data_IF_518201738871
#
_entry.id   IF_518201738871
#
_cell.length_a   1.000
_cell.length_b   1.000
_cell.length_c   1.000
_cell.angle_alpha   90.00
_cell.angle_beta   90.00
_cell.angle_gamma   90.00
#
_symmetry.space_group_name_H-M   'P 1'
#
loop_
_entity.id
_entity.type
_entity.pdbx_description
1 polymer ?
#
# COMPACT_ATOMS: atom_id res chain seq x y z
N UNK A 1 15.77 12.90 10.54
CA UNK A 1 14.93 11.89 11.73
C UNK A 1 14.92 10.55 10.65
N UNK A 2 14.63 9.37 11.12
CA UNK A 2 14.18 8.09 10.73
C UNK A 2 12.76 8.07 10.33
N UNK A 3 12.38 7.76 8.91
CA UNK A 3 10.80 7.72 8.67
C UNK A 3 11.21 6.05 8.28
N UNK A 4 10.06 5.44 8.73
CA UNK A 4 10.01 3.93 8.57
C UNK A 4 8.62 3.95 7.69
N UNK A 5 8.83 3.31 6.26
CA UNK A 5 8.09 3.13 5.37
C UNK A 5 7.73 1.67 5.08
N UNK A 6 6.13 1.23 4.71
CA UNK A 6 5.71 -0.20 4.52
C UNK A 6 5.43 -0.35 3.06
N UNK A 7 5.43 -1.24 2.99
CA UNK A 7 5.15 -1.43 1.02
C UNK A 7 3.61 -1.91 1.16
N UNK A 8 3.06 -1.74 -0.56
CA UNK A 8 2.03 -2.55 -0.48
C UNK A 8 2.03 -3.39 -1.53
N UNK A 9 0.99 -4.13 -2.28
CA UNK A 9 1.03 -4.95 -3.37
C UNK A 9 1.83 -4.76 -4.29
N UNK A 10 2.43 -5.90 -4.75
CA UNK A 10 4.00 -6.15 -5.21
C UNK A 10 5.23 -6.15 -5.03
N UNK A 11 4.90 -6.11 -3.60
CA UNK A 11 6.52 -6.49 -2.92
C UNK A 11 6.26 -7.94 -2.30
N UNK A 12 5.54 -9.02 -2.78
CA UNK A 12 5.07 -10.31 -2.41
C UNK A 12 5.87 -10.97 -3.41
N UNK A 13 6.28 -11.89 -2.58
CA UNK A 13 7.16 -13.03 -2.70
C UNK A 13 7.05 -14.22 -2.31
N UNK A 14 7.56 -15.74 -2.95
CA UNK A 14 6.99 -16.96 -2.28
C UNK A 14 7.92 -17.33 -1.31
N UNK A 15 8.30 -17.36 -0.12
CA UNK A 15 9.42 -17.48 1.01
C UNK A 15 9.60 -16.56 2.00
N UNK A 16 8.48 -15.28 1.65
CA UNK A 16 8.38 -14.20 2.53
C UNK A 16 7.90 -14.52 3.51
N UNK A 17 8.77 -13.98 4.94
CA UNK A 17 8.43 -14.75 5.97
C UNK A 17 9.00 -15.81 6.74
N UNK A 18 9.28 -16.19 6.17
CA UNK A 18 9.79 -17.86 6.78
C UNK A 18 10.79 -17.51 7.63
N UNK A 19 11.85 -17.25 7.11
CA UNK A 19 12.69 -16.80 8.14
C UNK A 19 12.76 -16.07 9.41
N UNK A 20 11.78 -15.26 9.39
CA UNK A 20 11.33 -14.58 10.72
C UNK A 20 10.44 -15.56 11.50
N UNK A 21 9.77 -16.34 10.56
CA UNK A 21 8.63 -17.78 11.57
C UNK A 21 9.87 -18.57 12.02
N UNK A 22 10.94 -18.82 11.49
CA UNK A 22 12.06 -19.89 12.01
C UNK A 22 12.96 -19.53 13.12
N UNK A 23 13.34 -18.45 13.12
CA UNK A 23 14.16 -17.82 13.77
C UNK A 23 13.79 -16.64 14.92
N UNK A 24 12.15 -16.49 15.53
CA UNK A 24 11.96 -15.61 16.10
C UNK A 24 10.59 -16.67 16.78
N UNK A 25 10.10 -16.76 17.83
CA UNK A 25 9.44 -16.96 19.19
C UNK A 25 8.28 -16.42 18.60
N UNK A 26 8.26 -15.17 18.92
CA UNK A 26 7.73 -13.91 18.91
C UNK A 26 6.94 -13.97 17.78
N UNK A 27 7.60 -13.79 16.14
CA UNK A 27 7.09 -13.53 14.83
C UNK A 27 5.76 -15.08 14.93
N UNK A 28 6.55 -16.87 15.27
CA UNK A 28 5.96 -18.00 14.69
C UNK A 28 4.61 -17.38 15.40
N UNK A 29 4.87 -17.54 16.69
CA UNK A 29 3.41 -17.01 17.53
C UNK A 29 2.19 -16.10 16.60
N UNK A 30 2.96 -15.30 16.03
CA UNK A 30 2.05 -14.02 15.77
C UNK A 30 1.38 -14.39 14.55
N UNK A 31 2.32 -15.36 13.80
CA UNK A 31 1.92 -16.22 12.43
C UNK A 31 0.98 -17.20 12.33
N UNK A 32 0.94 -18.18 13.60
CA UNK A 32 0.16 -19.00 13.73
C UNK A 32 -0.82 -18.59 14.70
N UNK A 33 -0.92 -17.10 14.96
CA UNK A 33 -2.38 -16.31 15.56
C UNK A 33 -3.08 -15.55 14.04
N UNK A 34 -2.12 -15.01 13.41
CA UNK A 34 -2.99 -15.09 11.96
C UNK A 34 -3.53 -16.06 11.17
N UNK A 35 -2.98 -17.10 11.05
CA UNK A 35 -3.83 -18.39 10.41
C UNK A 35 -5.16 -18.43 11.51
N UNK A 36 -4.90 -18.19 12.31
CA UNK A 36 -6.99 -18.81 13.18
C UNK A 36 -7.18 -17.38 13.05
N UNK A 37 -6.91 -15.75 12.98
CA UNK A 37 -7.74 -14.79 12.46
C UNK A 37 -8.14 -14.82 11.21
N UNK A 38 -7.43 -15.48 10.37
CA UNK A 38 -7.96 -15.47 9.37
C UNK A 38 -9.03 -16.55 8.32
N UNK A 39 -8.73 -17.23 9.40
CA UNK A 39 -9.58 -18.72 9.14
C UNK A 39 -9.00 -19.87 7.78
N UNK A 40 -8.24 -19.45 7.74
CA UNK A 40 -6.67 -20.18 7.06
C UNK A 40 -5.73 -20.33 7.06
N UNK A 41 -5.16 -20.90 6.31
CA UNK A 41 -3.20 -21.26 6.78
C UNK A 41 -2.64 -20.43 5.70
N UNK A 42 -3.05 -18.96 5.65
CA UNK A 42 -1.80 -17.82 5.15
C UNK A 42 -0.37 -18.07 5.21
N UNK A 43 0.46 -18.78 6.25
CA UNK A 43 1.55 -19.36 6.07
C UNK A 43 1.67 -20.22 5.33
N UNK A 44 0.66 -21.37 4.79
CA UNK A 44 1.26 -21.99 4.16
C UNK A 44 1.27 -21.23 2.65
N UNK A 45 0.82 -20.41 1.95
CA UNK A 45 0.50 -19.53 0.98
C UNK A 45 2.15 -18.67 1.10
N UNK A 46 2.22 -17.76 1.85
CA UNK A 46 3.60 -17.23 2.79
C UNK A 46 4.95 -17.79 2.37
N UNK A 47 4.98 -19.21 2.94
CA UNK A 47 6.36 -19.90 2.70
C UNK A 47 6.34 -21.08 1.85
N UNK A 48 5.37 -21.66 1.14
CA UNK A 48 5.31 -22.75 -0.01
C UNK A 48 4.26 -22.77 -0.89
N UNK A 49 3.40 -21.64 -1.25
CA UNK A 49 2.45 -21.32 -1.95
C UNK A 49 3.02 -21.47 -3.21
N UNK A 50 1.71 -20.58 -4.41
CA UNK A 50 2.66 -20.33 -5.70
C UNK A 50 2.42 -18.54 -6.14
N UNK A 51 3.15 -18.65 -7.07
CA UNK A 51 3.23 -16.93 -7.09
C UNK A 51 1.82 -16.27 -7.57
N UNK A 52 0.81 -17.45 -8.24
CA UNK A 52 -0.46 -17.62 -8.92
C UNK A 52 -1.64 -17.52 -7.41
N UNK A 53 -1.37 -17.97 -6.56
CA UNK A 53 -1.93 -17.96 -5.10
C UNK A 53 -1.58 -16.76 -4.34
N UNK A 54 -0.21 -16.02 -4.12
CA UNK A 54 0.48 -14.88 -3.73
C UNK A 54 -0.25 -13.56 -4.83
N UNK A 55 -0.29 -13.81 -5.61
CA UNK A 55 -1.14 -12.47 -6.73
C UNK A 55 -2.90 -12.62 -6.04
N UNK A 56 -3.61 -13.20 -5.48
CA UNK A 56 -5.00 -13.08 -5.48
C UNK A 56 -5.00 -12.18 -3.94
N UNK A 57 -5.86 -11.10 -4.34
CA UNK A 57 -6.12 -10.31 -3.05
C UNK A 57 -6.52 -10.22 -2.19
N UNK A 58 -6.87 -11.20 -1.74
CA UNK A 58 -7.43 -11.62 -0.35
C UNK A 58 -5.93 -12.64 0.24
N UNK A 59 -5.39 -13.07 -0.48
CA UNK A 59 -3.02 -13.46 0.37
C UNK A 59 -2.81 -12.74 0.16
N UNK A 60 -2.62 -11.82 -0.94
CA UNK A 60 -1.37 -10.73 -0.72
C UNK A 60 -1.87 -9.61 0.02
N UNK A 61 -2.56 -9.06 0.30
CA UNK A 61 -2.59 -7.90 1.24
C UNK A 61 -2.48 -8.54 2.59
N UNK A 62 -3.24 -9.15 3.16
CA UNK A 62 -2.81 -10.22 4.60
C UNK A 62 -1.25 -10.83 4.71
N UNK A 63 -0.61 -10.85 3.55
CA UNK A 63 0.96 -11.62 3.57
C UNK A 63 1.70 -10.92 4.00
N UNK A 64 1.58 -9.26 3.29
CA UNK A 64 2.45 -8.12 2.69
C UNK A 64 2.41 -7.61 4.33
N UNK A 65 1.20 -7.27 4.99
CA UNK A 65 0.71 -7.10 6.12
C UNK A 65 1.03 -7.55 7.46
N UNK A 66 1.10 -8.95 7.13
CA UNK A 66 1.80 -9.75 8.37
C UNK A 66 3.64 -9.95 7.92
N UNK A 67 4.20 -9.62 7.27
CA UNK A 67 5.23 -9.96 7.02
C UNK A 67 5.89 -8.13 7.37
N UNK A 68 5.15 -6.87 7.37
CA UNK A 68 5.54 -6.11 7.82
C UNK A 68 5.66 -5.67 9.29
N UNK A 69 4.40 -6.19 9.59
CA UNK A 69 3.88 -6.20 11.41
C UNK A 69 4.70 -6.81 11.67
N UNK A 70 4.49 -8.13 11.75
CA UNK A 70 5.79 -9.10 12.52
C UNK A 70 7.62 -8.41 12.62
N UNK A 71 7.92 -8.30 11.39
CA UNK A 71 9.18 -7.55 11.10
C UNK A 71 9.24 -6.50 12.37
N UNK A 72 8.32 -5.58 12.09
CA UNK A 72 8.61 -4.27 13.10
C UNK A 72 8.65 -4.71 14.66
N UNK A 73 7.72 -5.62 15.23
CA UNK A 73 7.53 -5.89 16.12
C UNK A 73 8.73 -6.73 17.18
N UNK A 74 9.48 -7.75 16.03
CA UNK A 74 10.55 -8.30 16.08
C UNK A 74 11.92 -7.79 16.10
N UNK A 75 11.87 -6.51 15.71
CA UNK A 75 12.87 -5.80 15.87
C UNK A 75 12.52 -4.76 17.14
N UNK A 76 11.69 -4.96 18.39
CA UNK A 76 11.70 -4.35 19.55
C UNK A 76 12.38 -3.11 19.27
N UNK A 77 13.46 -3.05 20.35
CA UNK A 77 14.18 -1.52 20.63
C UNK A 77 14.56 -1.02 19.73
N UNK A 78 14.90 -1.76 18.62
CA UNK A 78 15.71 -1.04 17.08
C UNK A 78 14.46 -0.42 16.22
N UNK A 79 13.31 -0.67 16.53
CA UNK A 79 12.33 0.13 15.90
C UNK A 79 11.84 1.43 16.63
N UNK A 80 12.60 2.36 15.93
CA UNK A 80 12.23 3.63 16.52
C UNK A 80 12.11 5.05 15.81
N UNK A 81 10.42 4.58 15.86
CA UNK A 81 10.30 5.14 14.46
C UNK A 81 9.67 6.85 14.78
N UNK A 82 10.08 7.92 13.94
CA UNK A 82 10.21 9.25 14.28
C UNK A 82 8.82 9.99 13.69
N UNK A 83 8.71 9.25 12.31
CA UNK A 83 7.45 9.05 11.37
C UNK A 83 7.46 7.67 10.58
N UNK A 84 6.31 7.38 10.21
CA UNK A 84 5.63 6.54 9.48
C UNK A 84 4.83 6.93 8.09
N UNK A 85 5.08 6.00 6.98
CA UNK A 85 3.78 6.03 5.61
C UNK A 85 4.09 4.41 5.34
N UNK A 86 2.80 4.59 4.68
CA UNK A 86 3.02 2.87 3.55
C UNK A 86 1.99 3.43 2.11
N UNK A 87 2.20 2.46 1.42
CA UNK A 87 2.05 2.84 0.53
C UNK A 87 0.67 2.10 0.20
N UNK A 88 -0.28 2.48 0.24
CA UNK A 88 -1.70 2.17 0.20
C UNK A 88 -2.10 0.48 1.37
N UNK A 89 -2.19 -0.61 1.02
CA UNK A 89 -2.14 -1.23 2.04
C UNK A 89 -0.81 -0.78 3.20
N UNK A 90 0.24 -0.61 2.46
CA UNK A 90 0.82 -0.36 4.03
C UNK A 90 0.83 0.10 4.86
N UNK A 91 -0.37 1.27 4.55
CA UNK A 91 -0.60 2.54 5.26
C UNK A 91 -1.46 1.29 6.83
N UNK A 92 -1.85 0.40 6.35
CA UNK A 92 -2.66 -0.64 7.75
C UNK A 92 -0.86 -1.11 8.84
N UNK A 93 -0.23 -1.43 7.64
CA UNK A 93 1.20 -1.94 8.22
C UNK A 93 1.69 -0.33 9.23
N UNK A 94 1.62 0.68 8.62
CA UNK A 94 1.94 1.93 9.09
C UNK A 94 1.64 2.05 10.45
N UNK A 95 0.24 2.04 10.36
CA UNK A 95 -0.86 2.12 11.67
C UNK A 95 -0.92 1.12 12.66
N UNK A 96 -0.40 -0.36 12.70
CA UNK A 96 0.16 -1.22 13.65
C UNK A 96 1.49 -0.62 14.17
N UNK A 97 1.70 -0.37 13.28
CA UNK A 97 3.63 0.02 13.85
C UNK A 97 3.67 0.70 14.69
N UNK A 98 3.37 2.27 14.38
CA UNK A 98 2.82 3.36 15.16
C UNK A 98 2.10 3.02 16.85
N UNK A 99 1.18 2.10 16.57
CA UNK A 99 0.51 1.89 18.08
C UNK A 99 -0.53 2.38 17.66
N UNK A 100 -1.33 3.08 16.44
CA UNK A 100 -2.83 3.23 16.14
C UNK A 100 -3.48 1.88 16.35
N UNK A 101 -3.30 1.26 15.73
CA UNK A 101 -4.25 -0.37 15.73
C UNK A 101 -3.52 -1.34 16.44
N UNK A 102 -3.77 -1.90 17.08
CA UNK A 102 -3.88 -3.49 17.39
C UNK A 102 -3.29 -4.25 16.17
N UNK A 103 -2.34 -5.52 16.76
CA UNK A 103 -2.52 -6.47 15.68
C UNK A 103 -3.34 -7.11 15.46
N UNK A 104 -4.44 -7.63 15.99
CA UNK A 104 -5.82 -8.36 15.61
C UNK A 104 -6.40 -7.22 15.06
N UNK A 105 -6.88 -6.20 15.13
CA UNK A 105 -7.48 -4.88 14.65
C UNK A 105 -6.98 -4.65 13.10
N UNK A 106 -5.91 -4.54 13.03
CA UNK A 106 -5.42 -4.29 12.16
C UNK A 106 -5.72 -5.62 10.74
N UNK A 107 -5.27 -6.51 10.90
CA UNK A 107 -5.26 -7.98 10.37
C UNK A 107 -6.40 -7.87 10.04
N UNK A 108 -7.38 -7.86 10.71
CA UNK A 108 -8.88 -8.08 10.65
C UNK A 108 -9.55 -6.82 9.26
N UNK A 109 -9.07 -5.73 9.71
CA UNK A 109 -9.34 -4.73 8.46
C UNK A 109 -9.00 -4.89 7.10
N UNK A 110 -7.66 -5.52 7.16
CA UNK A 110 -7.09 -5.91 6.23
C UNK A 110 -7.59 -7.05 5.64
N UNK A 111 -7.86 -7.82 6.10
CA UNK A 111 -8.80 -9.17 5.45
C UNK A 111 -10.10 -8.40 4.98
N UNK A 112 -11.01 -7.85 5.87
CA UNK A 112 -12.26 -7.18 5.37
C UNK A 112 -12.08 -6.44 3.91
N UNK A 113 -10.82 -5.47 3.96
CA UNK A 113 -10.13 -4.53 2.49
C UNK A 113 -10.10 -5.63 1.38
N UNK A 114 -9.34 -6.57 1.39
CA UNK A 114 -9.14 -7.66 0.58
C UNK A 114 -10.29 -8.17 -0.15
N UNK A 115 -11.38 -8.45 1.30
CA UNK A 115 -12.34 -9.05 0.67
C UNK A 115 -13.48 -7.77 -0.03
N UNK A 116 -13.85 -6.77 0.48
CA UNK A 116 -14.38 -5.71 -0.03
C UNK A 116 -14.01 -5.77 -1.60
N UNK A 117 -12.63 -5.15 -1.79
CA UNK A 117 -12.18 -4.97 -3.16
C UNK A 117 -12.26 -5.99 -4.29
N UNK A 118 -11.75 -7.07 -3.75
CA UNK A 118 -12.34 -8.34 -4.38
C UNK A 118 -13.64 -8.37 -5.24
N UNK A 119 -14.57 -8.23 -4.18
CA UNK A 119 -16.07 -8.33 -4.83
C UNK A 119 -16.78 -6.85 -5.32
N UNK A 120 -16.29 -5.63 -5.07
CA UNK A 120 -16.10 -4.51 -6.06
C UNK A 120 -15.59 -4.79 -7.52
N UNK A 121 -14.17 -5.46 -7.57
CA UNK A 121 -13.54 -5.81 -8.95
C UNK A 121 -14.55 -6.28 -9.61
N UNK A 122 -15.41 -8.00 -9.22
CA UNK A 122 -16.30 -8.52 -9.69
C UNK A 122 -17.32 -7.75 -10.52
N UNK A 123 -18.05 -7.01 -9.29
CA UNK A 123 -19.20 -6.27 -9.38
C UNK A 123 -18.71 -4.92 -10.75
N UNK A 124 -17.65 -4.65 -10.56
CA UNK A 124 -16.97 -3.29 -11.65
C UNK A 124 -15.77 -3.44 -12.02
N UNK A 125 -15.86 -4.45 -13.47
CA UNK A 125 -14.42 -5.13 -13.86
C UNK A 125 -13.86 -3.60 -14.12
N UNK A 126 -12.04 -3.66 -14.21
CA UNK A 126 -11.57 -2.48 -14.17
C UNK A 126 -9.94 -3.06 -13.76
N UNK A 127 -9.17 -2.28 -15.09
CA UNK A 127 -7.79 -2.06 -14.56
C UNK A 127 -7.13 -1.24 -14.40
N UNK A 128 -5.55 -1.11 -14.26
CA UNK A 128 -4.64 -0.67 -14.28
C UNK A 128 -3.54 -0.22 -14.96
N UNK A 129 -2.59 0.41 -15.28
CA UNK A 129 -1.62 0.50 -16.26
C UNK A 129 -0.67 1.65 -15.82
N UNK A 130 0.60 1.44 -15.64
CA UNK A 130 1.70 2.07 -15.45
C UNK A 130 2.42 3.16 -16.54
N UNK A 131 2.08 4.13 -16.34
CA UNK A 131 2.66 5.30 -17.39
C UNK A 131 3.98 5.63 -16.53
N UNK A 132 5.33 5.54 -17.69
CA UNK A 132 6.32 6.12 -17.59
C UNK A 132 7.19 7.01 -18.51
N UNK A 133 7.62 7.93 -18.15
CA UNK A 133 8.23 9.00 -18.90
C UNK A 133 7.69 10.09 -19.26
N UNK A 134 6.12 10.60 -18.82
CA UNK A 134 5.49 11.39 -18.90
C UNK A 134 5.62 12.74 -17.48
N UNK A 135 5.64 13.91 -17.48
CA UNK A 135 5.16 14.66 -16.47
C UNK A 135 3.60 14.16 -15.73
N UNK A 136 3.57 14.46 -14.73
CA UNK A 136 2.14 14.19 -13.86
C UNK A 136 0.92 15.05 -14.33
N UNK A 137 1.06 16.19 -14.86
CA UNK A 137 0.22 17.01 -15.45
C UNK A 137 -0.46 16.45 -16.43
N UNK A 138 0.55 15.64 -17.33
CA UNK A 138 0.08 15.83 -19.11
C UNK A 138 -0.57 14.31 -18.37
N UNK A 139 -0.29 13.42 -17.75
CA UNK A 139 -1.41 11.83 -17.33
C UNK A 139 -2.49 12.34 -17.52
N UNK A 140 -2.71 13.32 -16.34
CA UNK A 140 -3.80 13.86 -15.71
C UNK A 140 -4.97 13.99 -16.36
N UNK A 141 -4.55 15.26 -17.59
CA UNK A 141 -4.81 15.93 -18.95
C UNK A 141 -5.56 14.66 -19.82
N UNK A 142 -4.51 13.55 -20.38
CA UNK A 142 -5.30 12.63 -21.31
C UNK A 142 -5.99 11.90 -20.33
N UNK A 143 -6.15 11.53 -18.92
CA UNK A 143 -7.13 10.88 -18.52
C UNK A 143 -8.41 11.31 -18.46
N UNK A 144 -8.63 12.60 -18.53
CA UNK A 144 -9.94 13.76 -18.75
C UNK A 144 -9.97 13.90 -20.00
N UNK A 145 -9.36 13.26 -21.05
CA UNK A 145 -9.42 13.20 -22.79
C UNK A 145 -9.94 12.26 -23.18
N UNK A 146 -10.13 10.77 -22.40
CA UNK A 146 -10.84 9.76 -22.94
C UNK A 146 -12.24 10.09 -22.39
N UNK A 147 -13.08 8.55 -23.45
CA UNK A 147 -14.66 8.42 -22.71
C UNK A 147 -14.03 7.59 -21.32
N UNK A 148 -15.47 7.86 -20.48
CA UNK A 148 -15.42 6.55 -19.77
C UNK A 148 -14.37 6.58 -18.32
N UNK A 149 -14.93 6.25 -17.70
CA UNK A 149 -14.05 6.22 -15.94
C UNK A 149 -12.37 5.83 -16.46
N UNK A 150 -11.31 6.90 -16.25
CA UNK A 150 -10.05 6.68 -16.00
C UNK A 150 -9.39 7.99 -14.88
N UNK A 151 -8.73 7.56 -13.87
CA UNK A 151 -8.31 8.40 -13.11
C UNK A 151 -6.71 8.51 -12.67
N UNK A 152 -5.45 9.09 -12.58
CA UNK A 152 -4.44 8.96 -11.75
C UNK A 152 -4.69 8.12 -10.24
N UNK A 153 -4.10 7.19 -9.87
CA UNK A 153 -4.36 6.04 -9.45
C UNK A 153 -2.99 6.27 -8.27
N UNK A 154 -1.77 6.18 -8.92
CA UNK A 154 -0.89 5.95 -7.96
C UNK A 154 0.27 7.03 -8.36
N UNK A 155 0.41 8.17 -8.07
CA UNK A 155 1.97 8.94 -7.76
C UNK A 155 2.90 8.31 -6.99
N UNK A 156 3.97 7.31 -8.17
CA UNK A 156 4.89 7.06 -7.60
C UNK A 156 6.07 7.53 -6.96
N UNK A 157 6.39 7.87 -8.28
CA UNK A 157 7.70 8.87 -8.51
C UNK A 157 7.60 9.73 -9.60
N UNK A 158 8.51 11.22 -9.64
CA UNK A 158 9.10 11.59 -10.69
C UNK A 158 8.94 10.90 -12.55
N UNK A 159 8.02 10.86 -13.19
CA UNK A 159 7.81 10.18 -14.10
C UNK A 159 7.42 8.54 -14.43
N UNK A 160 6.90 8.33 -12.83
CA UNK A 160 6.37 6.92 -12.80
C UNK A 160 4.41 7.15 -12.15
N UNK A 161 3.55 7.33 -12.66
CA UNK A 161 2.31 7.12 -11.91
C UNK A 161 1.43 5.92 -12.91
N UNK A 162 0.92 5.78 -12.38
CA UNK A 162 -0.41 4.66 -12.52
C UNK A 162 -1.78 5.15 -12.57
N UNK A 163 -2.70 4.80 -13.88
CA UNK A 163 -3.59 4.92 -13.85
C UNK A 163 -4.71 3.96 -13.50
N UNK A 164 -5.74 4.42 -13.31
CA UNK A 164 -6.99 3.02 -12.70
C UNK A 164 -8.02 3.24 -13.45
N UNK A 165 -9.16 2.54 -14.01
CA UNK A 165 -10.37 2.94 -14.18
C UNK A 165 -11.21 1.31 -14.70
N UNK A 166 -11.92 2.05 -15.82
CA UNK A 166 -12.72 0.69 -17.05
C UNK A 166 -12.14 0.82 -18.05
N UNK A 167 -11.77 -1.20 -18.18
CA UNK A 167 -10.93 -1.69 -19.13
C UNK A 167 -10.68 -0.71 -20.80
N UNK A 168 -11.69 -0.49 -20.79
CA UNK A 168 -11.40 0.62 -22.26
C UNK A 168 -11.04 1.76 -22.03
N UNK A 169 -11.32 2.38 -20.86
CA UNK A 169 -11.20 4.13 -20.89
C UNK A 169 -9.45 3.98 -20.31
N UNK A 170 -8.62 2.84 -19.51
CA UNK A 170 -7.43 2.22 -19.42
C UNK A 170 -6.38 2.06 -20.63
N UNK A 171 -7.23 1.13 -21.70
CA UNK A 171 -6.61 1.13 -23.02
C UNK A 171 -6.33 2.36 -23.74
N UNK A 172 -7.29 3.13 -23.68
CA UNK A 172 -7.51 4.46 -24.73
C UNK A 172 -6.95 5.55 -24.45
N UNK A 173 -6.44 5.25 -22.86
CA UNK A 173 -5.40 6.40 -22.50
C UNK A 173 -4.13 5.97 -22.60
N UNK A 174 -3.87 4.76 -22.53
CA UNK A 174 -2.64 4.40 -22.91
C UNK A 174 -2.17 4.60 -24.42
N UNK A 175 -3.03 4.63 -25.22
CA UNK A 175 -2.76 4.81 -26.45
C UNK A 175 -1.99 6.24 -26.90
N UNK A 176 -3.13 6.93 -26.06
CA UNK A 176 -2.65 8.57 -26.24
C UNK A 176 -1.36 8.95 -25.26
N UNK A 177 -1.56 8.18 -24.37
CA UNK A 177 0.00 8.15 -23.63
C UNK A 177 1.08 8.09 -24.26
N UNK A 178 0.95 6.92 -25.37
CA UNK A 178 2.18 6.42 -25.51
C UNK A 178 2.35 7.76 -26.81
N UNK A 179 1.63 8.02 -27.81
CA UNK A 179 1.37 9.26 -28.80
C UNK A 179 1.83 10.53 -28.52
N UNK A 180 1.67 11.00 -26.81
CA UNK A 180 2.49 11.70 -26.38
C UNK A 180 3.84 11.20 -26.07
N UNK A 181 4.18 10.74 -26.07
CA UNK A 181 5.91 10.52 -25.71
C UNK A 181 5.55 9.77 -24.75
N UNK A 182 4.84 8.88 -23.92
CA UNK A 182 5.20 8.28 -22.96
C UNK A 182 6.26 6.57 -22.89
N UNK A 183 7.22 7.11 -22.54
CA UNK A 183 8.32 5.50 -22.62
C UNK A 183 7.70 4.35 -22.63
N UNK A 184 7.28 4.21 -21.35
CA UNK A 184 6.14 2.93 -21.62
C UNK A 184 4.64 3.05 -21.14
N UNK A 185 3.60 2.81 -21.13
CA UNK A 185 1.87 2.85 -20.82
C UNK A 185 1.53 1.51 -21.03
N UNK A 186 2.05 0.32 -20.05
CA UNK A 186 1.68 -0.86 -19.77
C UNK A 186 0.58 -1.24 -19.17
N UNK A 187 -0.25 -1.67 -19.35
CA UNK A 187 -1.29 -2.97 -18.32
C UNK A 187 -0.93 -3.88 -17.63
N UNK A 188 -1.71 -3.26 -16.28
CA UNK A 188 -0.74 -4.28 -15.29
C UNK A 188 -1.87 -5.77 -15.08
N UNK A 189 -0.91 -6.46 -14.50
CA UNK A 189 -1.85 -8.06 -14.04
C UNK A 189 -2.56 -7.84 -12.83
N UNK A 190 -3.03 -7.03 -12.67
CA UNK A 190 -4.11 -6.45 -11.71
C UNK A 190 -6.16 -6.38 -11.61
N UNK A 191 -6.43 -7.28 -11.15
CA UNK A 191 -8.00 -7.55 -11.61
C UNK A 191 -9.01 -6.70 -11.48
N UNK A 192 -8.84 -5.27 -11.02
CA UNK A 192 -9.43 -4.16 -10.76
C UNK A 192 -8.79 -2.87 -11.05
N UNK A 193 -9.46 -1.57 -10.71
CA UNK A 193 -9.35 -0.34 -10.65
C UNK A 193 -9.37 0.49 -9.22
N UNK A 194 -8.26 -0.36 -8.62
CA UNK A 194 -7.94 0.24 -7.37
C UNK A 194 -7.52 1.86 -7.41
N UNK A 195 -8.23 2.41 -6.18
CA UNK A 195 -7.87 4.10 -6.02
C UNK A 195 -8.63 4.65 -7.49
N UNK A 196 -9.88 4.63 -7.93
CA UNK A 196 -10.92 5.09 -8.36
C UNK A 196 -12.16 5.27 -7.64
N UNK A 197 -12.74 5.51 -7.91
CA UNK A 197 -14.11 5.68 -8.10
C UNK A 197 -15.16 4.26 -8.31
N UNK A 198 -14.83 3.47 -8.70
CA UNK A 198 -15.22 2.05 -9.11
C UNK A 198 -14.90 1.33 -7.69
N UNK A 199 -14.51 1.70 -6.87
CA UNK A 199 -13.88 0.93 -5.53
C UNK A 199 -15.10 1.05 -4.77
N UNK A 200 -15.81 2.55 -4.65
CA UNK A 200 -16.86 2.90 -3.92
C UNK A 200 -17.63 1.83 -3.13
N UNK A 201 -17.93 0.94 -3.71
CA UNK A 201 -18.82 -0.39 -2.81
C UNK A 201 -17.54 -0.80 -1.85
N UNK A 202 -16.43 -0.84 -2.07
CA UNK A 202 -15.72 -1.55 -1.55
C UNK A 202 -15.63 -0.15 -0.10
N UNK A 203 -14.97 0.95 -0.38
CA UNK A 203 -14.77 1.61 0.43
C UNK A 203 -15.69 2.11 1.42
N UNK A 204 -17.04 1.81 0.85
CA UNK A 204 -18.88 1.55 2.05
C UNK A 204 -18.67 0.52 3.27
N UNK A 205 -18.11 -0.84 2.39
CA UNK A 205 -18.15 -2.01 3.67
C UNK A 205 -16.99 -1.68 4.28
N UNK A 206 -15.60 -1.09 3.60
CA UNK A 206 -14.40 -0.90 4.67
C UNK A 206 -15.01 -0.03 5.54
N UNK A 207 -15.65 1.17 5.65
CA UNK A 207 -15.50 2.32 6.78
C UNK A 207 -16.63 1.63 7.94
N UNK A 208 -17.24 1.07 7.27
CA UNK A 208 -18.66 0.49 8.33
C UNK A 208 -17.55 -0.21 9.47
N UNK A 209 -16.60 -1.09 8.59
CA UNK A 209 -15.29 -1.40 9.98
C UNK A 209 -15.02 -0.57 10.32
N UNK A 210 -13.94 -0.14 10.06
CA UNK A 210 -12.86 1.15 10.33
C UNK A 210 -13.65 1.88 11.34
N UNK A 211 -15.18 2.38 11.22
CA UNK A 211 -15.87 3.33 11.82
C UNK A 211 -15.72 2.28 13.78
N UNK A 212 -15.99 1.13 13.41
CA UNK A 212 -16.36 -0.10 14.64
C UNK A 212 -15.38 -0.58 15.28
N UNK A 213 -14.04 -0.12 14.73
CA UNK A 213 -12.80 -0.41 15.40
C UNK A 213 -11.81 0.61 16.38
N UNK A 214 -11.71 0.11 17.03
CA UNK A 214 -10.54 1.32 18.11
C UNK A 214 -9.44 1.85 17.59
N UNK A 215 -9.15 3.25 17.26
CA UNK A 215 -7.70 3.69 16.83
C UNK A 215 -7.62 4.69 18.21
N UNK A 216 -6.28 4.49 18.74
CA UNK A 216 -5.57 5.10 19.83
C UNK A 216 -4.50 6.08 19.53
N UNK A 217 -3.89 6.97 19.83
CA UNK A 217 -3.26 7.84 19.77
C UNK A 217 -1.84 7.45 19.26
N UNK A 218 -1.58 8.19 17.89
CA UNK A 218 -0.38 7.28 17.49
C UNK A 218 0.98 7.74 17.96
N UNK A 219 2.17 6.76 18.08
CA UNK A 219 3.28 6.95 18.78
C UNK A 219 3.82 8.06 17.92
N UNK A 220 3.72 8.08 16.99
CA UNK A 220 4.49 9.13 15.75
C UNK A 220 3.58 9.57 14.77
N UNK A 221 3.52 10.35 14.40
CA UNK A 221 2.57 10.95 13.18
C UNK A 221 2.95 9.80 11.82
N UNK A 222 1.82 9.98 11.57
CA UNK A 222 1.87 8.73 9.85
C UNK A 222 1.12 9.83 8.90
N UNK A 223 2.17 9.59 7.61
CA UNK A 223 1.79 10.29 6.48
C UNK A 223 1.38 9.39 5.71
N UNK A 224 -0.51 9.75 5.44
CA UNK A 224 -1.30 9.18 4.92
C UNK A 224 -1.29 9.31 3.42
N UNK A 225 -1.94 9.11 2.62
CA UNK A 225 -1.70 9.30 1.05
C UNK A 225 -2.75 9.73 0.20
N UNK A 226 -3.68 9.90 1.25
CA UNK A 226 -4.46 10.92 0.70
C UNK A 226 -4.41 12.38 0.90
N UNK A 227 -3.60 12.83 1.93
CA UNK A 227 -3.41 14.16 2.69
C UNK A 227 -2.04 14.84 2.42
N UNK A 228 -1.28 13.13 2.48
CA UNK A 228 0.26 14.03 2.22
C UNK A 228 1.04 14.38 3.34
N UNK A 229 0.56 15.03 4.42
CA UNK A 229 0.94 15.31 5.68
C UNK A 229 0.57 15.25 6.47
N UNK A 230 1.68 14.88 8.02
CA UNK A 230 1.81 14.82 8.84
C UNK A 230 0.19 14.64 9.70
N UNK A 231 0.25 13.25 10.22
CA UNK A 231 -1.44 12.97 11.02
C UNK A 231 -0.99 12.68 12.37
N UNK A 232 -1.66 12.97 13.13
CA UNK A 232 -1.94 12.51 14.67
C UNK A 232 -3.15 12.24 15.56
N UNK A 233 -4.06 12.92 14.83
CA UNK A 233 -5.74 12.88 15.19
C UNK A 233 -6.44 11.48 14.85
N UNK A 234 -6.96 10.69 15.83
CA UNK A 234 -7.57 9.57 15.43
C UNK A 234 -8.67 9.73 14.70
N UNK A 235 -9.71 10.58 14.75
CA UNK A 235 -10.70 11.00 13.65
C UNK A 235 -10.03 11.00 12.51
N UNK A 236 -9.06 12.17 12.22
CA UNK A 236 -8.07 12.14 10.80
C UNK A 236 -8.23 10.96 10.22
N UNK A 237 -7.02 10.72 10.87
CA UNK A 237 -6.33 9.32 10.49
C UNK A 237 -7.90 8.10 9.55
N UNK A 238 -8.86 7.73 10.91
CA UNK A 238 -10.32 6.99 10.26
C UNK A 238 -10.48 8.02 9.12
N UNK A 239 -10.94 9.05 8.83
CA UNK A 239 -11.71 9.57 8.05
C UNK A 239 -10.62 9.22 6.46
N UNK A 240 -9.50 9.72 6.60
CA UNK A 240 -8.18 9.45 5.43
C UNK A 240 -8.21 8.07 4.97
N UNK A 241 -8.45 6.85 6.18
CA UNK A 241 -8.33 5.41 5.59
C UNK A 241 -9.46 4.69 5.03
N UNK A 242 -10.27 5.64 5.43
CA UNK A 242 -11.36 5.43 4.79
C UNK A 242 -11.81 5.83 3.12
N UNK A 243 -11.64 7.26 2.93
CA UNK A 243 -11.44 7.90 1.51
C UNK A 243 -10.28 7.33 0.56
N UNK A 244 -8.89 6.46 1.49
CA UNK A 244 -7.87 5.95 0.51
C UNK A 244 -8.25 5.27 -0.66
N UNK A 245 -9.02 4.54 -0.61
CA UNK A 245 -9.53 3.34 -1.49
C UNK A 245 -10.37 4.02 -2.91
N UNK A 246 -10.63 5.17 -2.71
CA UNK A 246 -11.26 5.82 -3.71
C UNK A 246 -10.37 7.01 -4.55
N UNK A 247 -9.65 6.89 -3.67
CA UNK A 247 -8.70 8.47 -3.66
C UNK A 247 -6.94 8.10 -4.14
N UNK A 248 -6.68 8.93 -5.33
CA UNK A 248 -5.30 8.49 -5.29
C UNK A 248 -3.90 8.35 -4.17
N UNK A 249 -2.86 7.69 -4.35
CA UNK A 249 -2.07 7.42 -2.97
C UNK A 249 -1.08 8.40 -3.82
N UNK A 250 -0.62 9.37 -3.46
CA UNK A 250 0.26 10.20 -3.71
C UNK A 250 1.57 10.38 -2.62
N UNK A 251 2.26 9.36 -3.31
CA UNK A 251 3.77 8.59 -2.54
C UNK A 251 4.84 9.77 -3.08
N UNK A 252 4.55 9.69 -4.14
CA UNK A 252 6.22 11.35 -4.70
C UNK A 252 5.66 12.39 -3.24
N UNK A 253 4.38 12.81 -3.26
CA UNK A 253 4.39 14.07 -2.36
C UNK A 253 4.54 13.50 -0.68
N UNK A 254 4.36 12.45 -0.28
CA UNK A 254 4.17 12.05 0.93
C UNK A 254 5.68 12.26 0.93
N UNK A 255 6.17 11.42 0.45
CA UNK A 255 7.86 11.50 0.62
C UNK A 255 8.47 12.62 0.84
N UNK A 256 8.30 13.79 -0.31
CA UNK A 256 8.50 15.14 -0.20
C UNK A 256 8.78 15.81 0.98
N UNK A 257 7.00 16.08 1.52
CA UNK A 257 6.79 16.10 2.55
C UNK A 257 7.29 15.90 3.96
N UNK A 258 8.31 14.14 4.36
CA UNK A 258 8.33 13.57 5.34
C UNK A 258 10.06 14.26 4.95
N UNK A 259 10.52 14.56 3.70
CA UNK A 259 12.17 14.96 3.58
C UNK A 259 11.80 16.65 4.15
N UNK A 260 10.66 17.27 3.74
CA UNK A 260 10.41 18.96 4.20
C UNK A 260 10.69 18.48 5.74
N UNK A 261 9.82 17.87 6.35
CA UNK A 261 9.69 17.70 7.88
C UNK A 261 10.69 17.18 8.33
N UNK A 262 11.80 16.90 8.12
CA UNK A 262 13.05 16.47 8.47
C UNK A 262 13.45 15.49 8.39
N UNK A 263 12.90 14.16 7.26
CA UNK A 263 13.42 12.87 7.49
C UNK A 263 14.36 12.94 6.61
N UNK A 264 15.79 12.09 7.11
CA UNK A 264 16.74 11.83 6.52
C UNK A 264 17.58 10.56 6.16
N UNK A 265 16.64 9.67 6.48
CA UNK A 265 17.00 8.35 6.12
C UNK A 265 15.67 7.51 6.51
N UNK A 266 15.60 6.77 5.45
CA UNK A 266 14.08 5.52 5.11
C UNK A 266 14.28 4.42 5.15
N UNK A 267 13.57 3.61 5.99
CA UNK A 267 13.99 2.61 6.37
C UNK A 267 12.49 1.83 5.81
N UNK A 268 13.05 0.54 5.05
CA UNK A 268 11.79 -0.16 4.38
C UNK A 268 11.13 -1.34 5.34
N UNK A 269 10.42 -1.94 5.88
CA UNK A 269 10.09 -2.47 6.81
C UNK A 269 8.91 -3.48 5.93
N UNK A 270 9.18 -4.66 5.37
CA UNK A 270 8.54 -4.92 4.58
C UNK A 270 8.95 -6.35 3.48
N UNK A 271 8.20 -6.73 2.91
CA UNK A 271 9.04 -7.39 1.98
C UNK A 271 9.74 -7.14 0.60
N UNK A 272 10.39 -7.03 -0.22
CA UNK A 272 11.12 -6.69 -1.40
C UNK A 272 11.76 -5.37 -0.71
N UNK A 273 12.27 -4.39 -1.66
CA UNK A 273 12.60 -3.18 -1.97
C UNK A 273 12.21 -2.10 -2.52
N UNK A 274 10.51 -2.07 -3.08
CA UNK A 274 10.49 -1.18 -4.17
C UNK A 274 9.97 0.36 -3.11
N UNK A 275 9.70 0.65 -2.09
CA UNK A 275 9.83 2.12 -1.74
C UNK A 275 10.86 2.97 -1.68
N UNK A 276 12.15 1.82 -1.49
CA UNK A 276 13.41 2.13 -1.26
C UNK A 276 13.53 2.52 -2.99
N UNK A 277 13.54 2.22 -4.14
CA UNK A 277 13.87 2.52 -5.28
C UNK A 277 13.12 3.72 -5.33
N UNK A 278 11.79 3.62 -4.97
CA UNK A 278 10.62 5.16 -4.87
C UNK A 278 11.31 5.83 -4.75
N UNK A 279 11.83 6.18 -3.68
CA UNK A 279 12.45 6.83 -2.36
C UNK A 279 14.00 7.87 -2.92
N UNK A 280 14.54 6.89 -3.63
CA UNK A 280 15.77 7.25 -4.57
C UNK A 280 15.51 7.75 -5.99
N UNK A 281 14.03 7.51 -6.32
CA UNK A 281 13.71 8.67 -7.78
C UNK A 281 13.01 9.66 -7.28
N UNK A 282 12.37 9.60 -5.87
CA UNK A 282 11.98 11.15 -5.90
C UNK A 282 12.96 12.06 -4.88
N UNK A 283 14.03 11.32 -4.37
CA UNK A 283 15.21 11.75 -3.80
C UNK A 283 16.37 11.17 -3.60
N UNK A 284 17.34 11.32 -4.65
CA UNK A 284 18.54 10.41 -4.72
C UNK A 284 19.56 10.77 -3.36
N UNK A 285 19.65 11.98 -2.77
CA UNK A 285 20.15 12.09 -1.61
C UNK A 285 19.83 11.12 0.25
N UNK A 286 18.61 10.46 -0.10
CA UNK A 286 18.22 10.30 0.44
C UNK A 286 18.97 8.96 1.40
N UNK A 287 18.91 8.69 2.52
CA UNK A 287 19.78 7.45 3.12
C UNK A 287 18.46 6.24 2.78
N UNK A 288 18.11 5.58 1.86
CA UNK A 288 17.44 4.32 2.54
C UNK A 288 18.35 2.77 2.59
N UNK A 289 17.00 1.87 3.64
CA UNK A 289 17.86 0.72 3.76
C UNK A 289 16.50 -0.03 4.36
N UNK A 290 16.54 -1.70 4.30
CA UNK A 290 15.93 -2.30 4.82
C UNK A 290 15.70 -2.59 6.42
N UNK A 291 14.97 -2.81 6.53
CA UNK A 291 14.84 -3.05 8.22
C UNK A 291 15.26 -4.92 8.24
N UNK A 292 16.47 -5.38 8.83
CA UNK A 292 16.47 -6.53 8.67
C UNK A 292 17.03 -7.02 10.41
N UNK A 293 16.58 -7.89 10.83
CA UNK A 293 16.34 -9.00 11.96
C UNK A 293 17.84 -9.45 12.18
#
# INVERSE_FOLDING_TARGET
MKAYIFPGQGAQFVGMGLDLYEKSAEAKALFEAANGILGFAITEEMFAGTDEGLKQTKVTQPAIFLHSVILSKVLGKDFTPQMVAGHSLGEFSALVANGTLTFEDGLQLVAKRAAAMQKACELQPGTMAAVLGLEDSKVEELCTSVEGIVTPANYNCPGQLVISGELKAVEAACEKMKEAGAKRALILPVGGAFHSILMKPAEEELAAAIEQTHFSKPLCPVYQNVTTTAVTCEADIKKNLINQLTAPVKWTQSVQQMIADGASAFIEVGPGKVLQGLVKKINKEAVVSSAEV
#
